data_IF_328246461811
#
_entry.id   IF_328246461811
#
_cell.length_a   1.000
_cell.length_b   1.000
_cell.length_c   1.000
_cell.angle_alpha   90.00
_cell.angle_beta   90.00
_cell.angle_gamma   90.00
#
_symmetry.space_group_name_H-M   'P 1'
#
loop_
_entity.id
_entity.type
_entity.pdbx_description
1 polymer ?
#
# COMPACT_ATOMS: atom_id res chain seq x y z
N UNK A 1 20.47 -6.51 -7.20
CA UNK A 1 18.92 -5.78 -7.58
C UNK A 1 17.97 -6.80 -6.65
N UNK A 2 16.82 -6.41 -6.22
CA UNK A 2 15.81 -6.90 -5.85
C UNK A 2 15.08 -7.53 -7.24
N UNK A 3 15.17 -9.31 -6.77
CA UNK A 3 14.45 -10.66 -7.61
C UNK A 3 12.83 -10.65 -7.06
N UNK A 4 12.33 -9.79 -6.77
CA UNK A 4 10.87 -9.65 -6.40
C UNK A 4 10.31 -7.54 -6.95
N UNK A 5 9.15 -7.82 -6.61
CA UNK A 5 8.60 -6.42 -6.57
C UNK A 5 7.39 -6.84 -5.22
N UNK A 6 7.44 -4.91 -4.61
CA UNK A 6 6.64 -5.13 -3.50
C UNK A 6 5.76 -4.12 -3.97
N UNK A 7 4.54 -4.54 -3.69
CA UNK A 7 3.04 -3.77 -4.33
C UNK A 7 2.50 -3.44 -2.56
N UNK A 8 2.19 -2.72 -2.59
CA UNK A 8 1.72 -1.53 -1.23
C UNK A 8 0.80 -0.92 -1.67
N UNK A 9 0.05 -0.60 -0.97
CA UNK A 9 -1.20 0.20 -0.85
C UNK A 9 -0.91 1.57 -0.20
N UNK A 10 -0.17 1.75 0.36
CA UNK A 10 0.80 3.01 0.81
C UNK A 10 2.20 3.12 0.93
N UNK A 11 2.82 4.45 1.59
CA UNK A 11 4.45 5.09 1.62
C UNK A 11 4.63 3.50 2.72
N UNK A 12 4.15 2.31 3.47
CA UNK A 12 5.16 1.59 3.66
C UNK A 12 5.91 0.76 2.68
N UNK A 13 5.17 0.63 1.26
CA UNK A 13 6.45 0.12 0.13
C UNK A 13 7.47 0.93 -0.04
N UNK A 14 7.35 2.13 -0.18
CA UNK A 14 8.85 2.98 0.01
C UNK A 14 9.57 2.69 0.90
N UNK A 15 9.11 2.57 2.17
CA UNK A 15 9.91 2.31 3.77
C UNK A 15 11.27 0.90 3.16
N UNK A 16 10.22 0.01 3.02
CA UNK A 16 10.50 -1.10 2.44
C UNK A 16 11.69 -1.57 1.20
N UNK A 17 11.05 -0.48 0.09
CA UNK A 17 12.27 -0.42 -1.07
C UNK A 17 13.75 0.03 -0.07
N UNK A 18 13.56 1.18 0.57
CA UNK A 18 14.98 1.86 1.27
C UNK A 18 15.76 0.75 2.62
N UNK A 19 14.84 -0.37 3.19
CA UNK A 19 15.45 -1.16 4.15
C UNK A 19 16.30 -2.24 3.41
N UNK A 20 15.93 -3.04 2.22
CA UNK A 20 16.13 -3.51 1.06
C UNK A 20 17.11 -3.01 0.55
N UNK A 21 17.78 -1.78 0.15
CA UNK A 21 18.38 -1.46 -1.13
C UNK A 21 19.22 -0.29 0.35
N UNK A 22 19.47 -0.97 1.73
CA UNK A 22 20.56 -0.05 2.60
C UNK A 22 21.57 0.00 2.15
N UNK A 23 22.17 1.08 1.82
CA UNK A 23 23.50 1.61 1.53
C UNK A 23 23.78 1.82 0.14
N UNK A 24 22.72 2.22 -0.74
CA UNK A 24 22.46 2.19 -2.39
C UNK A 24 21.61 3.72 -2.28
N UNK A 25 22.45 4.96 -3.08
CA UNK A 25 21.97 5.93 -2.53
C UNK A 25 20.74 6.31 -3.28
N UNK A 26 19.65 7.22 -2.96
CA UNK A 26 18.12 7.08 -3.04
C UNK A 26 17.74 7.03 -4.52
N UNK A 27 18.77 7.94 -5.13
CA UNK A 27 18.17 8.10 -6.46
C UNK A 27 18.86 7.01 -7.28
N UNK A 28 19.28 5.86 -7.43
CA UNK A 28 19.48 4.66 -8.01
C UNK A 28 18.51 3.48 -7.29
N UNK A 29 17.46 3.80 -6.29
CA UNK A 29 16.47 2.76 -6.20
C UNK A 29 15.65 2.61 -7.57
N UNK A 30 16.31 1.68 -8.11
CA UNK A 30 14.84 1.57 -9.33
C UNK A 30 13.81 0.64 -8.71
N UNK A 31 12.84 1.51 -8.44
CA UNK A 31 11.66 1.33 -8.14
C UNK A 31 10.49 0.17 -9.21
N UNK A 32 10.16 -0.64 -8.36
CA UNK A 32 9.46 -1.73 -9.45
C UNK A 32 8.04 -1.83 -9.09
N UNK A 33 7.97 -1.24 -8.63
CA UNK A 33 5.94 -0.86 -7.38
C UNK A 33 5.44 0.31 -8.30
N UNK A 34 4.75 0.06 -9.28
CA UNK A 34 3.29 1.01 -9.71
C UNK A 34 3.31 1.94 -8.63
N UNK A 35 2.61 1.67 -7.96
CA UNK A 35 1.90 2.44 -6.55
C UNK A 35 2.60 3.31 -5.95
N UNK A 36 4.31 3.18 -5.97
CA UNK A 36 5.20 4.61 -5.20
C UNK A 36 4.66 5.72 -4.78
N UNK A 37 4.68 6.31 -3.80
CA UNK A 37 4.12 7.22 -3.55
C UNK A 37 2.41 7.75 -4.12
N UNK A 38 2.16 6.68 -3.87
CA UNK A 38 0.18 6.67 -4.06
C UNK A 38 -0.46 6.12 -2.88
N UNK A 39 -1.89 6.88 -3.36
CA UNK A 39 -2.56 6.03 -1.90
C UNK A 39 -4.02 5.41 -2.68
N UNK A 40 -4.82 4.41 -1.70
CA UNK A 40 -6.05 4.01 -2.35
C UNK A 40 -6.63 4.46 -1.05
N UNK A 41 -8.06 5.00 -1.43
CA UNK A 41 -9.09 4.95 -0.27
C UNK A 41 -9.89 4.66 0.32
N UNK A 42 -9.35 3.16 -0.42
CA UNK A 42 -10.30 1.54 -0.24
C UNK A 42 -9.92 0.48 -0.30
N UNK A 43 -9.27 -0.20 0.87
CA UNK A 43 -8.89 -1.50 0.97
C UNK A 43 -9.24 -2.91 -0.16
N UNK A 44 -10.61 -2.35 -0.46
CA UNK A 44 -11.30 -3.47 -1.55
C UNK A 44 -11.19 -2.68 -2.92
N UNK A 45 -10.73 -1.98 -3.10
CA UNK A 45 -10.17 -1.03 -4.52
C UNK A 45 -8.50 -1.58 -4.36
N UNK A 46 -7.99 -1.59 -3.25
CA UNK A 46 -6.47 -2.01 -3.48
C UNK A 46 -6.37 -3.91 -3.74
N UNK A 47 -7.39 -4.31 -2.94
CA UNK A 47 -6.95 -6.17 -3.47
C UNK A 47 -7.59 -6.33 -4.79
N UNK A 48 -8.98 -5.64 -5.16
CA UNK A 48 -9.21 -5.92 -6.54
C UNK A 48 -8.17 -5.73 -7.73
N UNK A 49 -7.51 -4.36 -7.22
CA UNK A 49 -6.16 -3.91 -8.13
C UNK A 49 -5.10 -5.24 -8.48
N UNK A 50 -4.77 -5.86 -6.91
CA UNK A 50 -4.04 -7.15 -6.55
C UNK A 50 -4.37 -8.23 -7.72
N UNK A 51 -5.56 -8.52 -7.51
CA UNK A 51 -6.60 -10.04 -7.92
C UNK A 51 -6.52 -9.47 -9.77
N UNK A 52 -6.40 -8.27 -10.51
CA UNK A 52 -6.37 -8.30 -11.43
C UNK A 52 -5.03 -7.59 -11.84
N UNK A 53 -4.30 -8.16 -11.05
CA UNK A 53 -2.69 -6.71 -11.48
C UNK A 53 -2.27 -6.77 -12.98
N UNK A 54 -2.47 -7.77 -13.59
CA UNK A 54 -1.98 -7.25 -15.15
C UNK A 54 -3.05 -7.11 -15.62
N UNK A 55 -4.43 -7.31 -15.56
CA UNK A 55 -5.02 -6.36 -15.96
C UNK A 55 -4.84 -5.14 -16.32
N UNK A 56 -4.85 -4.28 -15.24
CA UNK A 56 -4.63 -2.92 -14.62
C UNK A 56 -3.60 -2.39 -15.16
N UNK A 57 -2.50 -2.52 -14.86
CA UNK A 57 -1.21 -2.79 -15.57
C UNK A 57 -1.09 -2.49 -16.80
N UNK A 58 -1.95 -3.14 -17.03
CA UNK A 58 -2.04 -3.43 -18.93
C UNK A 58 -2.50 -1.99 -19.70
N UNK A 59 -3.23 -1.68 -18.81
CA UNK A 59 -4.64 -0.18 -19.03
C UNK A 59 -3.53 1.03 -19.12
N UNK A 60 -4.01 2.06 -20.30
CA UNK A 60 -3.84 2.86 -20.04
C UNK A 60 -4.38 4.01 -18.74
N UNK A 61 -3.52 4.61 -18.07
CA UNK A 61 -4.69 5.38 -16.97
C UNK A 61 -4.78 6.19 -17.53
N UNK A 62 -6.58 6.85 -17.28
CA UNK A 62 -7.14 8.26 -17.67
C UNK A 62 -6.18 9.12 -16.22
N UNK A 63 -6.38 10.42 -16.83
CA UNK A 63 -6.12 11.16 -15.59
C UNK A 63 -6.98 12.18 -15.23
N UNK A 64 -7.46 11.97 -13.70
CA UNK A 64 -8.81 12.79 -13.37
C UNK A 64 -8.19 13.58 -12.24
N UNK A 65 -8.93 14.58 -11.57
CA UNK A 65 -8.52 15.73 -10.55
C UNK A 65 -8.80 15.30 -8.77
N UNK A 66 -7.63 14.63 -8.55
CA UNK A 66 -8.04 14.21 -6.93
C UNK A 66 -7.87 15.62 -5.97
N UNK A 67 -8.58 15.82 -4.93
CA UNK A 67 -8.80 16.54 -4.37
C UNK A 67 -8.80 16.39 -2.68
N UNK A 68 -7.52 16.59 -1.31
CA UNK A 68 -7.52 16.87 -0.17
C UNK A 68 -9.01 16.54 0.82
N UNK A 69 -9.82 16.92 0.03
CA UNK A 69 -11.25 16.94 0.62
C UNK A 69 -12.08 15.54 0.56
N UNK A 70 -11.46 14.74 -0.37
CA UNK A 70 -11.92 13.36 -0.64
C UNK A 70 -10.97 12.48 0.53
N UNK A 71 -9.89 12.79 0.44
CA UNK A 71 -8.85 12.25 1.59
C UNK A 71 -9.56 12.86 3.11
N UNK A 72 -9.75 13.98 3.80
CA UNK A 72 -10.22 14.52 4.87
C UNK A 72 -11.76 13.63 5.13
N UNK A 73 -12.40 13.64 3.81
CA UNK A 73 -13.48 13.10 4.52
C UNK A 73 -13.01 11.90 4.96
N UNK A 74 -12.79 10.85 4.36
CA UNK A 74 -12.07 9.67 4.69
C UNK A 74 -11.31 9.59 6.09
N UNK A 75 -10.77 10.56 6.27
CA UNK A 75 -10.10 10.57 7.42
C UNK A 75 -10.67 11.45 8.49
N UNK A 76 -11.94 12.15 8.30
CA UNK A 76 -12.58 12.64 8.98
C UNK A 76 -13.43 12.35 10.88
N UNK A 77 -13.56 10.72 10.55
CA UNK A 77 -13.28 10.24 11.90
C UNK A 77 -12.34 9.57 12.45
N UNK A 78 -11.15 10.02 11.87
CA UNK A 78 -10.17 9.17 12.84
C UNK A 78 -9.54 10.91 13.82
N UNK A 79 -10.00 11.61 13.24
CA UNK A 79 -9.00 12.88 14.65
C UNK A 79 -8.33 13.71 13.64
N UNK A 80 -7.64 13.04 12.79
CA UNK A 80 -6.40 13.80 12.29
C UNK A 80 -6.78 14.62 11.02
N UNK A 81 -6.06 15.74 10.74
CA UNK A 81 -5.88 16.37 9.44
C UNK A 81 -5.14 15.93 8.54
N UNK A 82 -5.51 16.24 7.53
CA UNK A 82 -4.23 15.51 5.97
C UNK A 82 -3.84 16.82 5.86
N UNK A 83 -2.75 17.56 5.84
CA UNK A 83 -2.46 18.51 5.60
C UNK A 83 -1.44 18.55 3.82
N UNK A 84 -2.43 17.74 3.06
CA UNK A 84 -1.69 18.52 1.91
C UNK A 84 -2.51 19.35 1.38
N UNK A 85 -1.51 20.14 -0.17
CA UNK A 85 -1.75 21.29 -0.40
C UNK A 85 -2.89 20.99 -1.84
N UNK A 86 -4.27 20.80 -1.70
CA UNK A 86 -5.10 21.04 -2.70
C UNK A 86 -5.49 20.04 -3.66
N UNK A 87 -4.72 19.82 -4.81
CA UNK A 87 -5.18 19.20 -5.96
C UNK A 87 -4.09 18.43 -6.30
N UNK A 88 -4.46 16.93 -6.92
CA UNK A 88 -3.02 16.40 -7.47
C UNK A 88 -3.69 15.21 -8.38
N UNK A 89 -2.98 14.66 -9.20
CA UNK A 89 -3.44 14.00 -10.03
C UNK A 89 -3.83 12.94 -9.83
N UNK A 90 -4.97 11.83 -10.23
CA UNK A 90 -6.03 11.07 -10.03
C UNK A 90 -5.39 10.17 -11.14
N UNK A 91 -5.21 8.91 -11.11
CA UNK A 91 -5.13 7.78 -11.98
C UNK A 91 -6.22 6.56 -11.99
N UNK A 92 -7.08 6.94 -12.95
CA UNK A 92 -8.58 6.38 -13.14
C UNK A 92 -8.18 4.56 -13.84
N UNK A 93 -8.48 3.68 -13.57
CA UNK A 93 -8.09 2.97 -14.07
C UNK A 93 -9.26 1.52 -14.18
N UNK A 94 -10.54 1.71 -15.35
CA UNK A 94 -11.92 1.64 -15.04
C UNK A 94 -12.14 2.02 -13.48
N UNK A 95 -12.95 1.39 -13.25
CA UNK A 95 -13.33 1.40 -11.31
C UNK A 95 -12.55 1.65 -10.28
N UNK A 96 -10.89 1.58 -10.67
CA UNK A 96 -9.92 2.26 -9.81
C UNK A 96 -9.56 3.08 -9.64
N UNK A 97 -9.06 4.48 -8.47
CA UNK A 97 -8.59 5.32 -8.26
C UNK A 97 -7.54 5.28 -7.24
N UNK A 98 -6.61 5.53 -7.67
CA UNK A 98 -5.16 5.95 -7.24
C UNK A 98 -4.96 7.67 -7.38
N UNK A 99 -4.53 7.52 -6.12
CA UNK A 99 -4.62 9.08 -5.46
C UNK A 99 -2.58 9.13 -5.45
N UNK A 100 -2.37 10.46 -7.23
CA UNK A 100 -0.91 10.65 -6.48
C UNK A 100 -0.55 11.84 -5.90
N UNK A 101 -1.08 11.58 -4.18
CA UNK A 101 -1.10 12.56 -3.39
C UNK A 101 0.39 13.54 -3.33
N UNK A 102 1.64 13.13 -3.68
CA UNK A 102 2.48 13.44 -3.80
C UNK A 102 3.08 14.07 -4.92
N UNK A 103 2.42 13.97 -6.25
CA UNK A 103 2.88 15.00 -7.44
C UNK A 103 1.91 16.71 -7.21
N UNK A 104 2.42 17.82 -7.73
CA UNK A 104 0.96 18.70 -8.32
C UNK A 104 0.38 18.39 -9.32
N UNK A 105 -0.87 18.69 -9.29
CA UNK A 105 -1.73 19.21 -10.38
C UNK A 105 -1.06 19.37 -11.79
N UNK A 106 -1.15 18.97 -12.81
CA UNK A 106 -0.12 19.82 -13.81
C UNK A 106 0.51 18.35 -14.26
N UNK A 107 0.98 17.62 -13.29
CA UNK A 107 2.20 16.69 -13.34
C UNK A 107 1.81 15.27 -14.66
N UNK A 108 0.92 15.42 -15.00
CA UNK A 108 0.34 14.14 -15.29
C UNK A 108 1.12 13.13 -16.17
N UNK A 109 1.89 13.81 -16.78
CA UNK A 109 2.74 13.43 -17.75
C UNK A 109 4.05 12.66 -17.08
N UNK A 110 4.65 13.60 -16.66
CA UNK A 110 5.62 12.69 -14.93
C UNK A 110 5.27 11.78 -14.46
N UNK A 111 4.04 11.53 -13.95
CA UNK A 111 3.39 10.44 -13.32
C UNK A 111 2.90 9.45 -14.12
N UNK A 112 2.42 9.20 -15.65
CA UNK A 112 2.49 8.27 -16.39
C UNK A 112 3.56 7.72 -16.50
N UNK A 113 5.12 8.55 -16.98
CA UNK A 113 6.22 7.88 -17.43
C UNK A 113 6.97 7.04 -15.95
N UNK A 114 6.60 7.91 -15.06
CA UNK A 114 7.26 7.37 -13.57
C UNK A 114 5.95 5.48 -13.40
N UNK A 115 5.36 5.46 -13.85
CA UNK A 115 3.95 4.33 -14.12
C UNK A 115 4.30 3.55 -14.94
N UNK A 116 5.01 3.99 -16.19
CA UNK A 116 5.13 2.95 -16.96
C UNK A 116 6.60 2.14 -17.11
N UNK A 117 7.31 3.52 -16.65
CA UNK A 117 9.10 2.84 -16.09
C UNK A 117 8.56 1.99 -14.76
N UNK A 118 8.24 2.18 -13.91
CA UNK A 118 8.12 1.09 -12.58
C UNK A 118 7.00 -0.25 -13.29
N UNK A 119 6.47 -0.50 -13.88
CA UNK A 119 5.65 -1.53 -14.28
C UNK A 119 6.70 -1.79 -15.59
N UNK A 120 7.35 -1.97 -16.24
CA UNK A 120 8.47 -2.13 -17.11
C UNK A 120 9.84 -2.59 -16.33
N UNK A 121 10.29 -1.96 -14.76
CA UNK A 121 11.05 -2.55 -13.69
C UNK A 121 10.63 -3.43 -13.05
N UNK A 122 9.94 -3.45 -13.52
CA UNK A 122 8.78 -4.62 -12.39
C UNK A 122 8.19 -5.99 -13.08
N UNK A 123 8.40 -6.24 -14.20
CA UNK A 123 7.66 -7.26 -15.43
C UNK A 123 8.88 -8.24 -15.17
N UNK A 124 8.22 -9.33 -15.23
CA UNK A 124 8.95 -10.34 -15.12
C UNK A 124 9.45 -10.77 -13.49
N UNK A 125 9.55 -10.04 -12.73
CA UNK A 125 9.58 -9.94 -11.17
C UNK A 125 8.41 -10.86 -10.51
N UNK A 126 9.05 -11.53 -9.49
CA UNK A 126 8.03 -12.04 -8.42
C UNK A 126 6.94 -11.17 -7.58
N UNK A 127 6.22 -11.38 -7.37
CA UNK A 127 5.07 -10.01 -6.87
C UNK A 127 4.84 -10.23 -5.24
N UNK A 128 5.13 -9.50 -4.33
CA UNK A 128 4.55 -9.69 -2.90
C UNK A 128 4.40 -8.54 -2.65
N UNK A 129 2.43 -8.84 -2.61
CA UNK A 129 1.26 -7.74 -1.96
C UNK A 129 1.41 -7.45 -0.44
N UNK A 130 1.39 -6.39 0.19
CA UNK A 130 1.18 -5.95 1.62
C UNK A 130 0.47 -5.40 1.79
N UNK A 131 -0.01 -5.63 2.45
CA UNK A 131 -1.06 -4.80 3.34
C UNK A 131 -1.73 -4.75 4.94
N UNK A 132 -1.23 -3.74 5.57
CA UNK A 132 -1.65 -3.48 7.01
C UNK A 132 -2.77 -3.63 7.58
N UNK A 133 -3.23 -4.21 8.34
CA UNK A 133 -4.26 -3.61 9.35
C UNK A 133 -4.69 -2.76 9.26
N UNK A 134 -3.83 -1.58 9.71
CA UNK A 134 -3.44 0.12 9.93
C UNK A 134 -4.09 0.59 8.51
N UNK A 135 -4.01 0.10 7.35
CA UNK A 135 -4.01 0.59 6.41
C UNK A 135 -5.82 0.96 6.04
N UNK A 136 -7.08 0.74 5.72
CA UNK A 136 -8.28 1.15 6.05
C UNK A 136 -9.51 -0.11 6.40
N UNK A 137 -8.76 -1.04 6.86
CA UNK A 137 -9.65 -2.44 7.21
C UNK A 137 -10.20 -1.85 8.39
N UNK A 138 -10.22 -1.11 9.70
CA UNK A 138 -10.43 -1.13 10.87
C UNK A 138 -11.95 -0.31 10.70
N UNK A 139 -12.25 0.17 9.17
CA UNK A 139 -13.61 0.79 9.20
C UNK A 139 -14.62 -0.20 9.26
N UNK A 140 -14.66 -1.73 8.42
CA UNK A 140 -14.92 -2.20 8.04
C UNK A 140 -15.56 -3.49 9.33
N UNK A 141 -16.67 -3.42 9.27
CA UNK A 141 -17.66 -4.71 10.18
C UNK A 141 -16.57 -5.65 10.26
N UNK A 142 -16.50 -6.68 11.20
CA UNK A 142 -16.32 -7.68 11.00
C UNK A 142 -16.09 -8.97 10.07
N UNK A 143 -16.89 -9.24 9.74
CA UNK A 143 -17.33 -10.14 8.49
C UNK A 143 -16.80 -9.62 6.89
N UNK A 144 -17.10 -8.44 7.24
CA UNK A 144 -16.47 -7.53 5.98
C UNK A 144 -14.86 -7.82 5.88
N UNK A 145 -14.77 -7.22 6.72
CA UNK A 145 -12.90 -7.37 6.90
C UNK A 145 -12.59 -8.66 6.76
N UNK A 146 -13.12 -9.55 7.88
CA UNK A 146 -12.52 -11.33 7.49
C UNK A 146 -12.61 -11.56 6.11
N UNK A 147 -13.63 -10.93 5.35
CA UNK A 147 -14.01 -11.63 3.33
C UNK A 147 -13.05 -10.95 2.98
N UNK A 148 -12.35 -9.66 3.62
CA UNK A 148 -11.33 -8.81 2.82
C UNK A 148 -9.88 -9.78 3.14
N UNK A 149 -9.64 -9.92 4.06
CA UNK A 149 -8.59 -10.53 4.59
C UNK A 149 -8.15 -11.94 3.76
N UNK A 150 -9.36 -12.62 3.87
CA UNK A 150 -9.81 -14.11 3.01
C UNK A 150 -9.43 -13.87 1.50
N UNK A 151 -9.86 -12.78 1.14
CA UNK A 151 -9.32 -12.46 -0.23
C UNK A 151 -8.08 -11.77 -0.38
N UNK A 152 -7.58 -11.06 -0.24
CA UNK A 152 -6.15 -10.40 0.31
C UNK A 152 -4.91 -11.91 0.50
N UNK A 153 -5.18 -12.59 1.31
CA UNK A 153 -4.57 -13.81 1.87
C UNK A 153 -4.34 -15.08 0.48
N UNK A 154 -5.60 -14.61 -0.35
CA UNK A 154 -5.75 -15.74 -1.38
C UNK A 154 -4.80 -15.26 -3.09
N UNK A 155 -4.67 -14.26 -3.06
CA UNK A 155 -3.76 -13.86 -4.03
C UNK A 155 -3.18 -14.21 -4.85
N UNK A 156 -2.78 -14.16 -6.36
CA UNK A 156 -1.50 -14.66 -6.55
C UNK A 156 -0.57 -14.50 -6.62
N UNK A 157 0.13 -14.87 -5.86
CA UNK A 157 1.51 -14.89 -5.65
C UNK A 157 1.83 -14.94 -4.13
N UNK A 158 2.80 -14.07 -3.87
CA UNK A 158 2.96 -13.66 -2.54
C UNK A 158 1.62 -12.64 -1.45
N UNK A 159 1.20 -13.03 -0.61
CA UNK A 159 0.59 -11.72 -0.32
C UNK A 159 1.16 -11.70 1.34
N UNK A 160 1.28 -10.82 2.04
CA UNK A 160 1.72 -10.74 3.10
C UNK A 160 0.57 -9.43 3.94
N UNK A 161 0.08 -10.26 5.28
CA UNK A 161 -1.05 -9.42 5.79
C UNK A 161 -0.45 -8.91 7.46
N UNK A 162 -0.49 -7.53 7.19
CA UNK A 162 0.51 -7.18 9.07
C UNK A 162 -0.72 -7.21 9.91
N UNK A 163 -1.54 -7.52 10.96
CA UNK A 163 -2.68 -7.62 12.19
C UNK A 163 -2.03 -7.34 13.05
N UNK A 164 -2.88 -6.76 14.23
CA UNK A 164 -2.60 -6.75 15.47
C UNK A 164 -3.49 -7.66 16.72
N UNK A 165 -4.41 -8.32 15.82
CA UNK A 165 -5.31 -9.29 16.26
C UNK A 165 -4.52 -10.65 16.50
N UNK A 166 -4.90 -11.76 17.09
CA UNK A 166 -4.74 -13.15 16.95
C UNK A 166 -4.79 -13.47 15.55
N UNK A 167 -3.75 -13.81 15.04
CA UNK A 167 -4.18 -14.63 13.50
C UNK A 167 -2.56 -15.14 13.36
N UNK A 168 -2.82 -16.62 13.08
CA UNK A 168 -1.83 -16.75 12.54
C UNK A 168 -2.30 -18.12 11.42
N UNK A 169 -3.02 -17.64 10.32
CA UNK A 169 -3.43 -18.13 8.97
C UNK A 169 -2.27 -17.88 7.94
N UNK A 170 -2.50 -19.21 7.38
CA UNK A 170 -2.00 -19.34 6.10
C UNK A 170 -3.10 -20.07 5.66
N UNK A 171 -2.99 -19.43 4.22
CA UNK A 171 -3.97 -19.42 3.35
C UNK A 171 -3.20 -19.55 1.83
N UNK A 172 -2.98 -20.28 0.98
CA UNK A 172 -2.25 -20.60 -0.06
C UNK A 172 -0.74 -19.94 0.12
N UNK A 173 -0.27 -18.94 -0.49
CA UNK A 173 0.96 -18.36 -0.72
C UNK A 173 1.06 -17.27 0.22
N UNK A 174 -0.14 -16.87 0.83
CA UNK A 174 -0.75 -15.75 1.56
C UNK A 174 -0.19 -16.30 3.37
N UNK A 175 0.27 -14.77 3.84
CA UNK A 175 0.59 -15.21 5.21
C UNK A 175 0.28 -14.11 6.29
N UNK A 176 -0.51 -14.30 7.24
CA UNK A 176 -1.14 -13.09 8.18
C UNK A 176 -0.28 -13.39 8.83
N UNK A 177 0.25 -12.45 9.50
CA UNK A 177 1.69 -12.10 10.78
C UNK A 177 0.77 -11.03 11.73
N UNK A 178 1.28 -11.44 12.88
CA UNK A 178 0.62 -10.45 13.87
C UNK A 178 2.10 -9.67 13.91
N UNK A 179 1.59 -8.31 13.82
CA UNK A 179 2.52 -7.03 14.09
C UNK A 179 1.89 -5.98 15.11
N UNK A 180 2.49 -5.94 15.92
CA UNK A 180 2.92 -5.16 16.94
C UNK A 180 3.05 -3.82 17.22
N UNK A 181 3.11 -2.70 16.38
CA UNK A 181 3.55 -1.34 16.48
C UNK A 181 3.86 -1.31 18.14
N UNK A 182 5.11 -0.15 18.11
CA UNK A 182 4.84 0.17 19.72
C UNK A 182 4.12 1.72 19.55
N UNK A 183 2.77 0.85 20.33
CA UNK A 183 0.92 1.50 20.97
C UNK A 183 1.56 1.64 22.24
N UNK A 184 2.11 1.34 23.07
CA UNK A 184 2.37 1.36 24.56
C UNK A 184 2.12 3.25 24.78
N UNK A 185 1.10 3.14 24.93
CA UNK A 185 0.44 4.87 25.77
C UNK A 185 -0.65 5.68 24.79
N UNK A 186 -0.82 5.29 23.68
CA UNK A 186 -1.80 5.61 22.61
C UNK A 186 -2.88 5.05 23.36
N UNK A 187 -4.18 6.44 23.04
CA UNK A 187 -5.37 6.36 22.88
C UNK A 187 -6.10 5.36 22.13
N UNK A 188 -7.32 4.26 22.51
CA UNK A 188 -8.32 3.58 21.40
C UNK A 188 -8.62 4.71 20.25
N UNK A 189 -8.59 5.38 20.48
CA UNK A 189 -9.08 6.34 19.47
C UNK A 189 -7.84 6.71 18.49
N UNK A 190 -6.60 6.82 18.68
CA UNK A 190 -5.07 6.81 17.65
C UNK A 190 -5.08 5.67 17.41
N UNK A 191 -5.29 4.47 18.16
CA UNK A 191 -5.30 2.99 17.85
C UNK A 191 -5.94 2.66 16.28
N UNK A 192 -7.25 3.03 16.17
CA UNK A 192 -8.33 3.04 15.32
C UNK A 192 -8.09 3.99 14.38
N UNK A 193 -7.12 4.88 14.22
CA UNK A 193 -6.84 5.95 13.37
C UNK A 193 -5.59 5.27 12.18
N UNK A 194 -6.47 4.65 11.57
CA UNK A 194 -5.87 3.47 9.98
C UNK A 194 -4.54 4.52 9.52
N UNK A 195 -4.65 5.32 8.89
CA UNK A 195 -3.75 6.44 7.84
C UNK A 195 -2.86 7.40 8.85
N UNK A 196 -3.11 7.44 10.11
CA UNK A 196 -1.86 7.74 10.77
C UNK A 196 -1.53 7.05 11.27
N UNK A 197 -1.81 5.58 11.37
CA UNK A 197 -0.36 4.51 12.17
C UNK A 197 0.00 4.02 10.82
N UNK A 198 -0.27 4.13 9.74
CA UNK A 198 0.58 4.12 8.44
C UNK A 198 1.67 5.04 8.58
N UNK A 199 0.99 6.17 8.73
CA UNK A 199 2.02 7.33 8.33
C UNK A 199 3.41 7.32 9.43
N UNK A 200 2.58 7.66 10.96
CA UNK A 200 3.07 7.20 12.22
C UNK A 200 4.72 6.15 11.87
N UNK A 201 4.07 5.21 11.17
CA UNK A 201 4.68 3.63 11.97
C UNK A 201 5.58 2.76 10.67
N UNK A 202 5.19 4.02 9.59
CA UNK A 202 5.62 2.93 7.95
C UNK A 202 7.65 2.26 8.21
N UNK A 203 7.91 2.75 9.07
CA UNK A 203 9.42 1.86 9.04
C UNK A 203 9.65 1.19 10.47
N UNK A 204 8.56 1.15 10.77
CA UNK A 204 8.32 -0.18 11.97
C UNK A 204 7.69 -1.44 11.20
N UNK A 205 6.82 -0.81 10.36
CA UNK A 205 6.02 -1.71 9.59
C UNK A 205 6.84 -2.17 8.30
N UNK A 206 7.76 -1.38 7.71
CA UNK A 206 8.70 -2.12 6.66
C UNK A 206 10.04 -3.12 7.24
N UNK A 207 10.13 -2.61 8.71
CA UNK A 207 11.31 -3.29 9.51
C UNK A 207 10.30 -5.41 9.62
N UNK A 208 9.07 -5.10 10.17
CA UNK A 208 8.64 -6.27 10.26
C UNK A 208 7.89 -7.14 9.02
N UNK A 209 7.39 -6.18 7.80
CA UNK A 209 7.72 -7.06 6.80
C UNK A 209 9.05 -7.06 5.54
N UNK A 210 9.85 -6.74 6.12
CA UNK A 210 11.38 -7.70 5.87
C UNK A 210 11.55 -8.61 6.07
N UNK A 211 11.68 -8.79 8.04
CA UNK A 211 11.36 -9.81 8.56
C UNK A 211 11.06 -10.88 7.82
N UNK A 212 9.81 -10.90 7.55
CA UNK A 212 8.98 -11.29 6.96
C UNK A 212 9.37 -11.66 5.28
N UNK A 213 9.56 -11.20 4.72
CA UNK A 213 10.30 -11.57 3.43
C UNK A 213 11.47 -12.28 2.97
N UNK A 214 12.12 -11.87 4.05
CA UNK A 214 13.68 -12.55 3.80
C UNK A 214 13.63 -13.78 4.61
N UNK A 215 12.54 -14.33 5.52
CA UNK A 215 12.07 -15.70 5.87
C UNK A 215 11.62 -16.73 4.59
N UNK A 216 10.80 -15.81 3.87
CA UNK A 216 9.79 -16.64 2.56
C UNK A 216 10.91 -16.78 1.39
N UNK A 217 11.60 -15.88 1.49
CA UNK A 217 12.70 -16.13 0.18
C UNK A 217 14.00 -17.20 0.44
N UNK A 218 13.72 -18.26 1.53
CA UNK A 218 14.44 -19.52 1.80
C UNK A 218 14.04 -20.77 0.72
#
# INVERSE_FOLDING_TARGET
>A
MLDFSIISPTCAGVALYRRFNSGVDEHFIDFTNPLISTLFLSDEQFIKFCENYDYYIGLTPIFGKGTDGKIQERLRDTGKGYYGEGQYPLIMLDDIEIHCIHEPLGSEALVLRKWKGRIRNGAGLKRIFTLAESDFLTIHGEDERRSLVDRFLRLPGYSIFLTQRAAEEQSGNGYACKFMPKWEGRSQFERNNVFGLVWDNHDEIADALKLIIDSVRV
#
